data_IF_649660421036
#
_entry.id   IF_649660421036
#
_cell.length_a   1.000
_cell.length_b   1.000
_cell.length_c   1.000
_cell.angle_alpha   90.00
_cell.angle_beta   90.00
_cell.angle_gamma   90.00
#
_symmetry.space_group_name_H-M   'P 1'
#
loop_
_entity.id
_entity.type
_entity.pdbx_description
1 polymer ?
#
# COMPACT_ATOMS: atom_id res chain seq x y z
N UNK A 1 -13.99 -24.30 -80.28
CA UNK A 1 -13.71 -23.92 -79.26
C UNK A 1 -13.86 -23.08 -78.58
N UNK A 2 -14.86 -22.87 -77.39
CA UNK A 2 -15.47 -22.41 -76.04
C UNK A 2 -15.25 -21.63 -75.85
N UNK A 3 -16.57 -20.33 -76.14
CA UNK A 3 -16.92 -19.32 -75.09
C UNK A 3 -16.91 -19.53 -74.49
N UNK A 4 -16.43 -19.38 -73.10
CA UNK A 4 -16.78 -19.48 -71.43
C UNK A 4 -17.31 -18.28 -70.71
N UNK A 5 -18.40 -17.84 -70.57
CA UNK A 5 -19.32 -16.74 -69.97
C UNK A 5 -18.49 -16.86 -68.00
N UNK A 6 -18.13 -16.13 -67.29
CA UNK A 6 -17.69 -16.35 -65.84
C UNK A 6 -19.15 -16.35 -65.72
N UNK A 7 -19.82 -16.58 -64.59
CA UNK A 7 -21.03 -17.04 -63.66
C UNK A 7 -20.94 -15.81 -62.64
N UNK A 8 -21.93 -14.77 -62.85
CA UNK A 8 -21.92 -13.58 -61.66
C UNK A 8 -22.62 -14.46 -60.27
N UNK A 9 -21.31 -14.82 -59.44
CA UNK A 9 -21.45 -15.48 -57.75
C UNK A 9 -22.43 -13.77 -57.69
N UNK A 10 -23.88 -14.14 -57.47
CA UNK A 10 -24.75 -13.67 -56.54
C UNK A 10 -24.52 -13.86 -54.96
N UNK A 11 -23.63 -13.63 -54.25
CA UNK A 11 -23.75 -13.57 -53.04
C UNK A 11 -24.61 -13.32 -52.48
N UNK A 12 -25.67 -14.38 -52.06
CA UNK A 12 -26.58 -14.17 -51.12
C UNK A 12 -26.19 -14.09 -49.76
N UNK A 13 -26.30 -13.30 -48.83
CA UNK A 13 -25.94 -13.07 -47.60
C UNK A 13 -27.74 -13.71 -47.55
N UNK A 14 -27.45 -14.38 -46.35
CA UNK A 14 -28.54 -15.29 -45.49
C UNK A 14 -28.62 -13.77 -44.41
N UNK A 15 -30.00 -13.56 -44.45
CA UNK A 15 -30.80 -12.89 -43.57
C UNK A 15 -30.88 -13.04 -42.27
N UNK A 16 -30.67 -14.39 -41.95
CA UNK A 16 -30.47 -14.95 -40.38
C UNK A 16 -29.25 -14.30 -39.54
N UNK A 17 -27.99 -14.35 -40.65
CA UNK A 17 -26.48 -13.76 -40.32
C UNK A 17 -26.73 -12.58 -39.46
N UNK A 18 -27.47 -11.62 -40.39
CA UNK A 18 -27.23 -10.15 -40.24
C UNK A 18 -28.61 -10.04 -38.25
N UNK A 19 -29.72 -11.22 -38.59
CA UNK A 19 -30.68 -11.31 -37.36
C UNK A 19 -29.82 -11.09 -36.20
N UNK A 20 -28.88 -12.86 -36.25
CA UNK A 20 -28.05 -12.65 -35.12
C UNK A 20 -26.98 -11.71 -34.61
N UNK A 21 -26.15 -11.61 -35.57
CA UNK A 21 -25.49 -10.01 -35.60
C UNK A 21 -26.07 -8.75 -34.85
N UNK A 22 -27.32 -8.50 -35.44
CA UNK A 22 -28.14 -7.65 -34.81
C UNK A 22 -28.88 -7.71 -33.22
N UNK A 23 -28.97 -8.74 -32.80
CA UNK A 23 -29.29 -9.32 -31.46
C UNK A 23 -28.35 -9.34 -30.85
N UNK A 24 -27.36 -9.37 -30.65
CA UNK A 24 -26.11 -9.29 -29.83
C UNK A 24 -25.42 -8.34 -29.76
N UNK A 25 -25.88 -7.36 -30.80
CA UNK A 25 -25.09 -5.62 -30.88
C UNK A 25 -26.01 -4.59 -30.02
N UNK A 26 -27.57 -5.19 -29.96
CA UNK A 26 -28.12 -4.21 -29.46
C UNK A 26 -28.68 -4.87 -27.77
N UNK A 27 -28.06 -5.95 -27.15
CA UNK A 27 -28.27 -6.21 -26.17
C UNK A 27 -26.63 -6.80 -25.33
N UNK A 28 -26.06 -5.84 -25.81
CA UNK A 28 -24.07 -6.16 -25.62
C UNK A 28 -23.85 -5.33 -23.99
N UNK A 29 -24.73 -4.48 -23.39
CA UNK A 29 -24.41 -4.03 -22.33
C UNK A 29 -24.96 -4.83 -20.58
N UNK A 30 -26.15 -5.51 -20.98
CA UNK A 30 -26.68 -6.22 -19.96
C UNK A 30 -25.83 -7.86 -19.79
N UNK A 31 -24.97 -8.39 -20.53
CA UNK A 31 -24.23 -9.09 -20.56
C UNK A 31 -23.08 -8.60 -19.39
N UNK A 32 -22.32 -7.59 -19.68
CA UNK A 32 -21.69 -6.69 -18.77
C UNK A 32 -21.12 -6.73 -17.68
N UNK A 33 -23.09 -6.04 -17.37
CA UNK A 33 -23.33 -6.01 -15.96
C UNK A 33 -23.46 -7.73 -15.01
N UNK A 34 -23.52 -8.86 -16.36
CA UNK A 34 -23.54 -10.44 -15.43
C UNK A 34 -22.14 -10.33 -14.93
N UNK A 35 -21.05 -10.15 -15.96
CA UNK A 35 -19.55 -10.34 -15.81
C UNK A 35 -19.58 -9.65 -14.43
N UNK A 36 -19.51 -8.76 -14.17
CA UNK A 36 -19.08 -7.42 -13.24
C UNK A 36 -20.16 -7.99 -11.82
N UNK A 37 -21.81 -8.58 -12.12
CA UNK A 37 -22.16 -8.87 -11.08
C UNK A 37 -21.84 -9.41 -9.47
N UNK A 38 -21.06 -10.73 -10.10
CA UNK A 38 -20.52 -11.11 -9.24
C UNK A 38 -19.41 -10.93 -7.90
N UNK A 39 -18.48 -10.07 -8.52
CA UNK A 39 -17.46 -8.90 -8.00
C UNK A 39 -18.28 -7.87 -7.52
N UNK A 40 -19.28 -7.17 -7.99
CA UNK A 40 -20.30 -6.42 -7.12
C UNK A 40 -21.17 -6.47 -5.97
N UNK A 41 -21.80 -7.86 -6.45
CA UNK A 41 -21.97 -8.51 -4.95
C UNK A 41 -21.21 -8.89 -3.77
N UNK A 42 -20.44 -9.38 -3.79
CA UNK A 42 -19.06 -9.58 -2.88
C UNK A 42 -18.79 -8.25 -2.20
N UNK A 43 -18.32 -7.09 -3.13
CA UNK A 43 -18.46 -5.92 -3.08
C UNK A 43 -19.36 -5.20 -1.72
N UNK A 44 -20.78 -4.94 -2.58
CA UNK A 44 -22.04 -4.73 -1.55
C UNK A 44 -21.91 -5.75 0.14
N UNK A 45 -21.90 -7.08 -0.40
CA UNK A 45 -21.78 -7.82 0.87
C UNK A 45 -20.80 -7.48 1.84
N UNK A 46 -19.67 -7.56 1.39
CA UNK A 46 -18.53 -7.83 2.47
C UNK A 46 -17.46 -6.74 2.62
N UNK A 47 -18.05 -5.23 1.85
CA UNK A 47 -16.96 -4.61 2.40
C UNK A 47 -18.07 -3.36 2.75
N UNK A 48 -19.23 -2.50 1.38
CA UNK A 48 -20.18 -1.90 1.47
C UNK A 48 -21.56 -2.11 2.96
N UNK A 49 -21.62 -3.24 3.52
CA UNK A 49 -22.82 -3.25 4.07
C UNK A 49 -21.44 -3.60 5.82
N UNK A 50 -20.66 -4.19 6.42
CA UNK A 50 -19.77 -4.27 7.10
C UNK A 50 -19.36 -2.33 7.18
N UNK A 51 -19.12 -1.81 6.49
CA UNK A 51 -18.48 -0.28 6.29
C UNK A 51 -19.54 0.64 7.03
N UNK A 52 -20.67 0.46 6.68
CA UNK A 52 -22.36 1.17 7.13
C UNK A 52 -22.32 0.67 8.63
N UNK A 53 -22.56 -1.16 8.85
CA UNK A 53 -22.61 -1.45 9.66
C UNK A 53 -21.42 -0.75 11.13
N UNK A 54 -20.48 -0.83 10.92
CA UNK A 54 -19.21 -0.24 11.81
C UNK A 54 -19.22 1.68 12.14
N UNK A 55 -19.67 1.85 10.97
CA UNK A 55 -20.15 3.33 11.17
C UNK A 55 -21.29 3.65 12.15
N UNK A 56 -22.46 2.66 11.92
CA UNK A 56 -23.44 2.30 12.64
C UNK A 56 -23.27 2.61 14.30
N UNK A 57 -22.42 1.23 14.60
CA UNK A 57 -21.85 0.97 15.75
C UNK A 57 -21.15 1.90 16.18
N UNK A 58 -20.40 2.79 15.28
CA UNK A 58 -19.74 3.88 15.97
C UNK A 58 -20.22 4.90 16.97
N UNK A 59 -21.49 4.92 17.03
CA UNK A 59 -22.44 5.64 17.39
C UNK A 59 -23.15 4.87 18.58
N UNK A 60 -22.62 3.70 19.00
CA UNK A 60 -23.35 3.14 20.02
C UNK A 60 -22.41 2.51 21.19
N UNK A 61 -23.12 2.55 21.99
CA UNK A 61 -22.72 1.77 23.56
C UNK A 61 -22.32 0.30 23.20
N UNK A 62 -21.48 -0.30 22.20
CA UNK A 62 -21.65 -1.46 22.09
C UNK A 62 -20.62 -2.12 22.45
N UNK A 63 -21.00 -3.59 23.16
CA UNK A 63 -19.86 -3.93 24.02
C UNK A 63 -19.86 -5.88 23.95
N UNK A 64 -18.99 -6.55 24.49
CA UNK A 64 -19.45 -8.14 24.31
C UNK A 64 -20.24 -8.27 25.20
N UNK A 65 -21.30 -9.25 24.81
CA UNK A 65 -22.12 -9.79 26.01
C UNK A 65 -23.76 -9.72 25.39
N UNK A 66 -25.50 -9.64 26.44
CA UNK A 66 -26.07 -9.86 25.75
C UNK A 66 -27.02 -8.49 25.33
N UNK A 67 -26.05 -7.62 26.15
CA UNK A 67 -26.28 -6.04 25.31
C UNK A 67 -26.41 -5.72 24.31
N UNK A 68 -27.93 -4.79 23.80
CA UNK A 68 -28.06 -4.82 22.76
C UNK A 68 -27.25 -2.89 22.46
N UNK A 69 -26.80 -3.00 21.35
CA UNK A 69 -26.28 -1.54 21.00
C UNK A 69 -26.80 -0.70 21.27
N UNK A 70 -26.53 -0.32 22.22
CA UNK A 70 -27.74 1.68 22.86
C UNK A 70 -27.10 2.28 22.05
N UNK A 71 -27.86 3.28 21.11
CA UNK A 71 -27.43 4.55 20.77
C UNK A 71 -27.58 5.22 21.56
N UNK A 72 -25.99 6.21 21.80
CA UNK A 72 -25.28 6.75 22.10
C UNK A 72 -24.69 8.60 21.42
N UNK A 73 -24.90 8.16 20.48
CA UNK A 73 -24.77 9.96 19.65
C UNK A 73 -23.34 9.72 19.34
N UNK A 74 -22.97 10.65 20.12
CA UNK A 74 -21.48 11.55 19.74
C UNK A 74 -20.47 11.16 20.90
N UNK A 75 -21.10 10.61 22.06
CA UNK A 75 -20.27 10.35 22.68
C UNK A 75 -19.27 9.68 23.09
N UNK A 76 -18.99 8.83 22.11
CA UNK A 76 -17.69 7.84 21.76
C UNK A 76 -16.71 8.76 21.15
N UNK A 77 -16.98 9.83 20.06
CA UNK A 77 -15.94 10.64 20.10
C UNK A 77 -15.07 11.63 20.44
N UNK A 78 -16.62 12.19 21.33
CA UNK A 78 -16.31 12.89 22.87
C UNK A 78 -15.19 12.41 23.43
N UNK A 79 -15.35 11.58 23.82
CA UNK A 79 -14.47 10.38 24.84
C UNK A 79 -13.06 10.29 24.57
N UNK A 80 -12.59 10.28 22.74
CA UNK A 80 -11.45 10.05 22.19
C UNK A 80 -10.73 11.32 22.11
N UNK A 81 -11.52 12.61 21.52
CA UNK A 81 -11.33 14.08 21.88
C UNK A 81 -10.19 14.41 22.85
N UNK A 82 -11.56 13.92 24.35
CA UNK A 82 -11.49 14.94 25.20
C UNK A 82 -10.42 14.11 26.84
N UNK A 83 -10.92 12.86 26.55
CA UNK A 83 -10.48 12.21 27.24
C UNK A 83 -8.95 10.84 27.66
N UNK A 84 -9.27 10.94 26.17
CA UNK A 84 -8.17 9.51 25.42
C UNK A 84 -6.73 10.03 25.55
N UNK A 85 -5.78 9.83 26.66
CA UNK A 85 -4.29 10.31 25.99
C UNK A 85 -3.67 9.00 25.43
N UNK A 86 -4.05 7.97 25.34
CA UNK A 86 -3.86 6.74 23.97
C UNK A 86 -3.98 7.35 22.83
N UNK A 87 -5.12 7.76 22.49
CA UNK A 87 -5.59 8.22 21.10
C UNK A 87 -4.24 9.05 20.43
N UNK A 88 -4.14 10.23 20.84
CA UNK A 88 -2.94 11.54 20.57
C UNK A 88 -1.72 10.92 20.30
N UNK A 89 -1.18 10.06 21.59
CA UNK A 89 0.21 9.00 21.51
C UNK A 89 -0.07 7.82 20.26
N UNK A 90 -0.85 7.36 20.20
CA UNK A 90 -1.09 6.17 18.86
C UNK A 90 -0.95 7.03 17.51
N UNK A 91 -1.63 8.01 17.65
CA UNK A 91 -1.70 8.56 16.08
C UNK A 91 -0.55 9.21 16.15
N UNK A 92 0.48 10.18 17.02
CA UNK A 92 2.08 9.89 17.09
C UNK A 92 2.87 9.46 16.34
N UNK A 93 3.00 8.07 17.38
CA UNK A 93 3.55 7.09 17.06
C UNK A 93 3.44 6.74 15.66
N UNK A 94 2.60 6.91 14.93
CA UNK A 94 1.84 6.42 13.67
C UNK A 94 2.42 6.76 12.72
N UNK A 95 1.92 8.55 12.49
CA UNK A 95 2.43 9.80 11.90
C UNK A 95 3.95 9.49 11.55
N UNK A 96 4.74 9.32 13.13
CA UNK A 96 6.61 9.43 13.20
C UNK A 96 6.79 8.31 12.08
N UNK A 97 5.90 6.76 12.26
CA UNK A 97 6.54 5.85 11.41
C UNK A 97 6.17 6.13 9.59
N UNK A 98 4.94 6.69 10.10
CA UNK A 98 4.59 6.71 8.31
C UNK A 98 5.60 7.67 7.75
N UNK A 99 5.79 8.66 8.62
CA UNK A 99 6.81 9.98 7.58
C UNK A 99 8.19 9.45 7.74
N UNK A 100 8.32 8.49 8.45
CA UNK A 100 9.97 7.64 8.13
C UNK A 100 10.03 6.59 7.52
N UNK A 101 8.97 5.63 7.50
CA UNK A 101 9.41 4.64 6.90
C UNK A 101 8.87 4.34 5.51
N UNK A 102 7.40 5.16 4.72
CA UNK A 102 7.70 5.49 3.55
C UNK A 102 8.49 6.20 2.49
N UNK A 103 9.25 7.39 2.74
CA UNK A 103 10.13 8.05 2.54
C UNK A 103 11.38 6.92 1.95
N UNK A 104 11.63 6.56 3.21
CA UNK A 104 13.15 5.58 3.02
C UNK A 104 12.57 4.61 2.22
N UNK A 105 11.39 4.11 2.61
CA UNK A 105 10.95 2.93 1.59
C UNK A 105 10.86 3.12 0.10
N UNK A 106 10.34 4.12 -0.24
CA UNK A 106 10.24 5.01 -1.77
C UNK A 106 11.78 4.81 -2.08
N UNK A 107 12.40 5.72 -1.14
CA UNK A 107 14.01 6.03 -1.80
C UNK A 107 14.89 4.27 -2.24
N UNK A 108 14.49 3.66 -1.04
CA UNK A 108 15.10 2.05 -1.03
C UNK A 108 14.63 1.23 -2.28
N UNK A 109 13.12 1.19 -2.18
CA UNK A 109 12.65 0.89 -3.66
C UNK A 109 13.31 1.19 -5.20
N UNK A 110 13.27 2.84 -5.03
CA UNK A 110 13.58 3.61 -6.64
C UNK A 110 15.11 2.97 -6.49
N UNK A 111 15.92 3.42 -6.05
CA UNK A 111 17.32 2.90 -6.04
C UNK A 111 17.79 1.93 -6.12
N UNK A 112 17.42 1.22 -5.42
CA UNK A 112 17.58 -0.78 -6.25
C UNK A 112 16.63 -0.91 -7.09
N UNK A 113 15.62 -0.51 -8.09
CA UNK A 113 14.82 -0.47 -8.99
C UNK A 113 15.91 0.27 -10.41
N UNK A 114 16.84 0.96 -9.65
CA UNK A 114 17.64 1.86 -11.06
C UNK A 114 18.99 1.02 -10.91
N UNK A 115 18.93 0.42 -10.35
CA UNK A 115 20.37 -0.48 -9.85
C UNK A 115 20.01 -2.28 -11.16
N UNK A 116 19.10 -2.65 -11.03
CA UNK A 116 17.78 -3.51 -11.13
C UNK A 116 17.39 -3.27 -13.06
N UNK A 117 17.60 -2.26 -13.28
CA UNK A 117 17.11 -1.42 -14.63
C UNK A 117 18.41 -1.45 -15.54
N UNK A 118 19.44 -2.11 -15.16
CA UNK A 118 20.74 -2.13 -16.02
C UNK A 118 20.74 -3.39 -17.07
N UNK A 119 21.20 -3.62 -18.08
CA UNK A 119 21.04 -4.74 -19.28
C UNK A 119 22.31 -6.10 -19.02
N UNK A 120 22.58 -6.62 -17.81
CA UNK A 120 23.81 -6.77 -17.27
C UNK A 120 23.30 -8.76 -16.71
N UNK A 121 23.41 -9.82 -17.23
CA UNK A 121 23.54 -10.71 -17.25
C UNK A 121 23.10 -10.93 -15.98
N UNK A 122 22.26 -11.76 -15.91
CA UNK A 122 22.20 -12.27 -14.01
C UNK A 122 20.91 -11.74 -13.27
N UNK A 123 20.66 -10.60 -13.99
CA UNK A 123 19.75 -9.85 -13.37
C UNK A 123 18.70 -10.29 -12.90
N UNK A 124 18.04 -11.34 -13.54
CA UNK A 124 16.40 -12.21 -13.21
C UNK A 124 17.03 -12.67 -11.80
N UNK A 125 17.94 -13.02 -11.21
CA UNK A 125 18.73 -14.19 -10.16
C UNK A 125 18.51 -12.86 -9.18
N UNK A 126 18.92 -11.57 -9.37
CA UNK A 126 19.33 -10.27 -8.22
C UNK A 126 17.38 -9.72 -7.75
N UNK A 127 16.68 -9.79 -9.15
CA UNK A 127 15.48 -8.70 -8.72
C UNK A 127 14.43 -10.30 -7.69
N UNK A 128 14.85 -11.07 -8.02
CA UNK A 128 14.31 -12.52 -7.04
C UNK A 128 14.71 -12.58 -5.77
N UNK A 129 16.06 -12.11 -5.80
CA UNK A 129 16.69 -12.42 -4.44
C UNK A 129 16.04 -11.10 -3.46
N UNK A 130 16.01 -10.13 -4.38
CA UNK A 130 15.90 -8.32 -3.53
C UNK A 130 13.96 -8.56 -3.31
N UNK A 131 13.08 -9.66 -3.91
CA UNK A 131 11.82 -9.51 -3.81
C UNK A 131 11.80 -10.57 -3.23
N UNK A 132 12.12 -12.02 -2.81
CA UNK A 132 11.88 -12.89 -2.13
C UNK A 132 11.29 -11.83 -0.51
N UNK A 133 11.95 -11.25 -0.31
CA UNK A 133 11.50 -10.70 1.35
C UNK A 133 9.78 -10.25 1.38
N UNK A 134 9.10 -9.77 0.15
CA UNK A 134 7.97 -9.40 -0.07
C UNK A 134 7.10 -11.03 0.33
N UNK A 135 7.32 -12.13 -0.01
CA UNK A 135 6.67 -13.48 -0.08
C UNK A 135 6.94 -14.19 0.88
N UNK A 136 7.69 -13.18 2.20
CA UNK A 136 7.72 -13.76 3.30
C UNK A 136 6.36 -13.44 4.64
N UNK A 137 5.81 -14.12 4.94
CA UNK A 137 4.56 -13.72 5.91
C UNK A 137 5.17 -12.92 6.78
N UNK A 138 4.23 -11.51 7.12
CA UNK A 138 4.83 -10.72 7.87
C UNK A 138 4.58 -11.39 9.51
N UNK A 139 4.11 -12.24 9.65
CA UNK A 139 4.63 -13.08 11.15
C UNK A 139 5.64 -13.56 11.54
N UNK A 140 6.19 -14.46 10.53
CA UNK A 140 7.22 -14.69 9.89
C UNK A 140 8.73 -14.19 10.03
N UNK A 141 8.57 -12.73 8.99
CA UNK A 141 9.26 -11.72 8.86
C UNK A 141 9.79 -11.38 10.79
N UNK A 142 8.30 -11.08 11.34
CA UNK A 142 8.44 -10.45 12.35
C UNK A 142 8.84 -11.55 14.04
N UNK A 143 9.03 -12.77 13.75
CA UNK A 143 10.24 -13.73 14.30
C UNK A 143 11.46 -13.39 14.26
N UNK A 144 11.36 -13.49 12.81
CA UNK A 144 13.10 -13.58 12.58
C UNK A 144 13.46 -12.25 13.30
N UNK A 145 12.66 -11.03 12.99
CA UNK A 145 13.33 -9.99 13.22
C UNK A 145 13.69 -9.91 14.67
N UNK A 146 12.55 -10.37 15.84
CA UNK A 146 12.74 -10.84 16.93
C UNK A 146 14.16 -11.03 17.62
N UNK A 147 14.62 -12.60 17.21
CA UNK A 147 15.79 -13.09 17.33
C UNK A 147 16.75 -12.05 16.65
N UNK A 148 16.74 -11.18 15.52
CA UNK A 148 17.61 -10.18 15.27
C UNK A 148 18.01 -9.17 15.80
N UNK A 149 17.18 -8.89 16.48
CA UNK A 149 17.21 -7.73 17.30
C UNK A 149 17.15 -7.81 18.71
N UNK A 150 17.47 -9.22 19.09
CA UNK A 150 17.59 -9.11 20.58
C UNK A 150 18.47 -9.14 21.04
N UNK A 151 18.60 -8.39 22.69
CA UNK A 151 19.58 -7.31 23.23
C UNK A 151 20.79 -8.53 23.18
N UNK A 152 20.80 -10.01 23.47
CA UNK A 152 22.14 -11.14 24.30
C UNK A 152 22.28 -11.55 23.31
N UNK A 153 21.66 -12.38 21.85
CA UNK A 153 22.10 -12.95 21.32
C UNK A 153 21.44 -12.69 19.65
N UNK A 154 21.04 -11.23 20.00
CA UNK A 154 20.63 -10.72 18.21
C UNK A 154 22.00 -10.70 17.65
N UNK A 155 21.92 -11.04 16.41
CA UNK A 155 23.40 -10.92 15.07
C UNK A 155 23.19 -9.57 15.08
N UNK A 156 22.68 -8.50 15.30
CA UNK A 156 22.70 -7.10 15.21
C UNK A 156 23.65 -6.64 16.29
N UNK A 157 23.42 -7.07 17.46
CA UNK A 157 24.37 -6.57 18.64
C UNK A 157 25.41 -7.03 18.62
N UNK A 158 26.14 -8.46 18.83
CA UNK A 158 27.07 -9.42 17.47
C UNK A 158 28.07 -8.40 17.03
N UNK A 159 27.38 -8.07 15.95
CA UNK A 159 27.91 -7.26 14.91
C UNK A 159 28.34 -5.50 15.54
N UNK A 160 27.29 -5.36 16.03
CA UNK A 160 28.09 -3.86 16.72
C UNK A 160 29.20 -4.19 18.18
N UNK A 161 28.73 -4.73 18.63
CA UNK A 161 29.74 -5.42 19.59
C UNK A 161 31.42 -5.90 19.04
N UNK A 162 31.39 -6.08 18.19
CA UNK A 162 32.24 -6.47 17.29
C UNK A 162 32.99 -5.98 16.47
N UNK A 163 32.41 -4.60 16.28
CA UNK A 163 32.92 -3.64 15.82
C UNK A 163 33.26 -2.44 16.90
N UNK A 164 33.11 -3.01 17.96
CA UNK A 164 33.52 -2.14 18.91
C UNK A 164 32.09 -0.92 19.64
N UNK A 165 31.38 -1.53 19.36
CA UNK A 165 30.15 -0.62 20.14
C UNK A 165 29.05 -1.15 20.64
N UNK A 166 28.82 -0.47 21.83
CA UNK A 166 27.48 -1.34 22.93
C UNK A 166 26.53 -1.57 22.19
N UNK A 167 25.87 -2.80 23.36
CA UNK A 167 24.65 -3.15 22.55
C UNK A 167 23.15 -2.60 22.71
N UNK A 168 22.69 -2.64 21.60
CA UNK A 168 21.50 -1.96 21.72
C UNK A 168 20.09 -2.52 22.12
N UNK A 169 19.18 -1.94 22.49
CA UNK A 169 18.22 -2.54 23.32
C UNK A 169 17.26 -2.31 22.31
N UNK A 170 16.96 -2.79 21.18
CA UNK A 170 16.20 -2.36 20.32
C UNK A 170 14.18 -2.50 20.39
N UNK A 171 14.06 -3.55 21.69
CA UNK A 171 12.93 -3.35 21.64
C UNK A 171 12.49 -3.39 22.99
N UNK A 172 13.26 -3.05 23.94
CA UNK A 172 13.20 -2.61 25.06
C UNK A 172 13.51 -1.30 25.82
N UNK A 173 14.27 -0.25 25.13
CA UNK A 173 14.25 1.33 25.03
C UNK A 173 13.57 2.05 23.99
N UNK A 174 12.77 2.70 24.92
CA UNK A 174 11.94 3.56 23.97
C UNK A 174 12.13 4.19 22.79
N UNK A 175 13.24 4.67 22.79
CA UNK A 175 14.04 5.61 21.66
C UNK A 175 14.09 4.33 20.81
N UNK A 176 14.32 3.18 20.72
CA UNK A 176 15.09 2.52 19.58
C UNK A 176 13.86 1.79 19.05
N UNK A 177 12.52 1.23 19.69
CA UNK A 177 11.34 0.38 19.01
C UNK A 177 10.85 1.05 17.82
N UNK A 178 10.77 2.24 17.46
CA UNK A 178 10.07 3.33 16.29
C UNK A 178 11.88 2.87 15.12
N UNK A 179 12.53 2.80 15.74
CA UNK A 179 13.68 2.71 14.49
C UNK A 179 14.02 1.19 14.05
N UNK A 180 13.74 0.65 15.07
CA UNK A 180 13.45 -1.14 14.86
C UNK A 180 12.36 -1.41 13.93
N UNK A 181 11.38 -0.77 14.25
CA UNK A 181 9.95 -0.97 13.18
C UNK A 181 10.06 -0.33 11.76
N UNK A 182 10.93 0.75 11.86
CA UNK A 182 11.03 1.43 10.55
C UNK A 182 12.10 -0.16 9.79
N UNK A 183 13.35 -0.27 10.40
CA UNK A 183 14.15 -1.09 10.14
C UNK A 183 13.69 -2.17 8.97
N UNK A 184 12.96 -3.13 10.40
CA UNK A 184 12.25 -4.24 9.39
C UNK A 184 10.85 -3.74 8.65
N UNK A 185 10.38 -2.85 8.69
CA UNK A 185 9.49 -2.33 7.56
C UNK A 185 10.12 -2.45 6.10
N UNK A 186 11.66 -1.72 6.10
CA UNK A 186 12.18 -1.53 4.83
C UNK A 186 13.07 -2.83 3.82
N UNK A 187 12.92 -4.00 5.16
CA UNK A 187 12.92 -5.31 4.48
C UNK A 187 11.82 -5.82 3.17
N UNK A 188 10.98 -5.07 3.39
CA UNK A 188 9.92 -5.66 2.48
C UNK A 188 9.89 -4.73 1.21
N UNK A 189 10.26 -3.91 0.72
CA UNK A 189 10.39 -3.20 -0.19
C UNK A 189 10.27 -3.72 -1.59
N UNK A 190 9.85 -5.12 -1.72
CA UNK A 190 10.71 -6.00 -2.93
C UNK A 190 9.21 -5.38 -3.71
N UNK A 191 7.76 -5.26 -3.35
CA UNK A 191 7.03 -5.38 -4.49
C UNK A 191 7.06 -3.86 -4.88
N UNK A 192 7.46 -2.92 -4.14
CA UNK A 192 7.62 -1.01 -4.54
C UNK A 192 8.54 -1.08 -5.37
N UNK A 193 9.78 -1.94 -5.37
CA UNK A 193 10.90 -1.87 -6.22
C UNK A 193 10.13 -2.58 -7.93
N UNK A 194 9.70 -4.05 -7.57
CA UNK A 194 9.08 -4.25 -9.15
C UNK A 194 8.33 -3.07 -9.56
N UNK A 195 7.60 -2.11 -9.23
CA UNK A 195 6.56 -1.46 -9.48
C UNK A 195 7.11 -0.26 -10.20
N UNK A 196 8.51 -0.44 -9.31
CA UNK A 196 9.58 0.71 -10.02
C UNK A 196 10.18 0.66 -11.37
N UNK A 197 10.15 -0.22 -11.30
CA UNK A 197 11.12 -1.23 -12.48
C UNK A 197 10.01 -1.45 -13.77
N UNK A 198 9.15 -1.82 -13.44
CA UNK A 198 8.24 -1.54 -14.17
C UNK A 198 7.99 -0.01 -14.77
N UNK A 199 7.83 0.72 -14.27
CA UNK A 199 7.60 2.00 -14.72
C UNK A 199 8.98 2.22 -15.18
N UNK A 200 10.36 2.58 -15.00
CA UNK A 200 11.07 2.00 -15.56
C UNK A 200 11.89 1.60 -17.22
N UNK A 201 11.00 0.23 -17.36
CA UNK A 201 11.25 -0.09 -18.29
C UNK A 201 10.09 0.70 -19.46
N UNK A 202 8.95 1.03 -19.17
CA UNK A 202 7.99 2.07 -20.09
C UNK A 202 9.02 3.07 -20.58
N UNK A 203 10.16 3.92 -19.86
CA UNK A 203 10.43 4.86 -20.33
C UNK A 203 11.20 4.38 -21.57
N UNK A 204 10.66 5.34 -22.83
CA UNK A 204 11.60 5.01 -23.93
C UNK A 204 13.06 5.43 -24.00
N UNK A 205 13.98 4.64 -25.10
CA UNK A 205 15.27 4.59 -25.10
C UNK A 205 15.81 5.92 -25.36
N UNK A 206 15.09 6.21 -26.48
CA UNK A 206 15.50 7.51 -27.44
C UNK A 206 15.53 8.40 -26.42
N UNK A 207 14.98 8.88 -25.14
CA UNK A 207 15.28 10.50 -24.42
C UNK A 207 16.23 10.07 -23.75
N UNK A 208 16.77 8.77 -23.38
CA UNK A 208 18.25 8.46 -22.71
C UNK A 208 19.35 8.88 -23.94
N UNK A 209 19.11 8.16 -25.09
CA UNK A 209 20.22 8.27 -26.32
C UNK A 209 20.46 10.12 -26.65
N UNK A 210 18.96 11.08 -26.51
CA UNK A 210 18.92 11.86 -26.68
C UNK A 210 19.99 13.04 -25.81
N UNK A 211 19.70 12.61 -24.79
CA UNK A 211 20.64 13.45 -23.32
C UNK A 211 22.20 12.95 -23.67
N UNK A 212 22.41 11.55 -24.48
CA UNK A 212 24.14 11.19 -24.71
C UNK A 212 24.20 12.13 -25.77
N UNK A 213 23.54 12.45 -26.68
CA UNK A 213 24.33 13.38 -27.84
C UNK A 213 24.06 14.81 -27.60
N UNK A 214 23.52 15.46 -26.64
CA UNK A 214 24.18 16.57 -25.92
C UNK A 214 24.62 16.86 -24.66
N UNK A 215 25.75 15.61 -24.87
CA UNK A 215 26.87 15.76 -23.70
C UNK A 215 26.56 15.10 -22.08
N UNK A 216 24.99 15.15 -21.91
CA UNK A 216 24.46 14.69 -20.59
C UNK A 216 25.09 13.32 -19.86
N UNK A 217 25.57 13.23 -18.46
CA UNK A 217 25.97 12.31 -17.79
C UNK A 217 24.57 11.36 -17.47
N UNK A 218 25.23 10.13 -16.20
CA UNK A 218 24.50 9.37 -15.86
C UNK A 218 23.18 10.54 -14.48
N UNK A 219 23.28 11.40 -14.28
CA UNK A 219 22.85 12.70 -13.42
C UNK A 219 21.57 13.34 -14.14
N UNK A 220 22.48 13.74 -15.34
CA UNK A 220 21.09 14.36 -16.08
C UNK A 220 20.45 13.78 -16.91
N UNK A 221 20.26 12.38 -16.81
CA UNK A 221 19.45 11.32 -17.25
C UNK A 221 18.44 11.23 -15.97
N UNK A 222 19.35 10.74 -14.93
CA UNK A 222 18.45 10.85 -13.91
C UNK A 222 17.47 11.68 -13.31
N UNK A 223 17.91 12.93 -13.31
CA UNK A 223 17.70 14.44 -13.22
C UNK A 223 16.71 14.88 -14.01
N UNK A 224 16.55 14.97 -14.63
CA UNK A 224 15.89 15.44 -16.14
C UNK A 224 14.76 14.50 -17.48
N UNK A 225 14.97 12.96 -16.81
CA UNK A 225 14.42 12.26 -17.76
C UNK A 225 13.62 10.96 -16.69
N UNK A 226 14.52 10.18 -16.11
CA UNK A 226 14.36 9.30 -15.36
C UNK A 226 13.10 10.30 -14.36
N UNK A 227 13.47 10.30 -13.11
CA UNK A 227 12.98 11.06 -12.32
C UNK A 227 11.18 11.51 -12.81
N UNK A 228 11.63 12.41 -13.85
CA UNK A 228 10.29 13.41 -13.78
C UNK A 228 9.41 11.90 -14.51
N UNK A 229 9.39 11.43 -15.60
CA UNK A 229 8.78 10.46 -15.94
C UNK A 229 8.32 9.41 -15.27
N UNK A 230 9.10 9.34 -14.45
CA UNK A 230 8.47 8.51 -12.77
C UNK A 230 7.71 8.54 -11.84
N UNK A 231 7.25 10.25 -11.87
CA UNK A 231 6.40 10.99 -10.80
C UNK A 231 5.17 9.94 -10.52
N UNK A 232 4.38 9.45 -12.00
CA UNK A 232 3.61 9.18 -11.77
C UNK A 232 3.69 7.28 -10.92
N UNK A 233 4.57 6.93 -11.33
CA UNK A 233 5.07 5.73 -10.14
C UNK A 233 5.10 5.73 -8.77
N UNK A 234 5.93 7.16 -8.31
CA UNK A 234 6.44 7.52 -7.44
C UNK A 234 5.17 8.01 -6.36
N UNK A 235 4.24 8.41 -7.29
CA UNK A 235 2.79 8.99 -7.01
C UNK A 235 1.94 7.85 -6.40
N UNK A 236 2.03 7.04 -7.38
CA UNK A 236 1.02 5.30 -6.60
C UNK A 236 1.74 4.55 -5.34
N UNK A 237 3.25 4.66 -5.51
CA UNK A 237 4.02 4.14 -4.52
C UNK A 237 3.88 5.12 -2.86
N UNK A 238 3.78 6.12 -3.30
CA UNK A 238 3.49 6.93 -2.07
C UNK A 238 2.34 6.64 -1.49
N UNK A 239 1.29 6.84 -2.35
CA UNK A 239 -0.05 6.63 -1.55
C UNK A 239 -0.42 5.95 -1.10
N UNK A 240 -0.06 4.32 -1.50
CA UNK A 240 -0.45 2.78 -1.43
C UNK A 240 0.79 2.47 0.03
N UNK A 241 2.30 3.56 0.29
CA UNK A 241 2.90 3.47 1.69
C UNK A 241 2.30 4.40 2.59
N UNK A 242 1.54 5.25 2.13
CA UNK A 242 0.65 6.23 3.40
C UNK A 242 -0.43 5.17 3.80
N UNK A 243 -1.24 4.52 2.86
CA UNK A 243 -2.11 3.85 3.63
C UNK A 243 -2.24 3.27 4.09
N UNK A 244 -0.75 2.07 4.01
CA UNK A 244 -0.15 0.43 4.56
C UNK A 244 0.32 1.41 6.33
N UNK A 245 1.07 2.21 5.82
CA UNK A 245 1.89 3.03 7.15
C UNK A 245 1.06 3.09 8.21
N UNK A 246 -0.68 3.86 8.05
CA UNK A 246 -1.97 3.55 8.70
C UNK A 246 -2.31 2.15 9.35
N UNK A 247 -2.29 1.34 8.58
CA UNK A 247 -3.08 0.02 8.67
C UNK A 247 -1.60 -0.32 9.28
N UNK A 248 -0.35 -0.83 9.95
CA UNK A 248 0.49 -1.35 10.56
C UNK A 248 0.08 -1.87 11.74
N UNK A 249 -0.04 -2.97 11.85
CA UNK A 249 -0.82 -4.12 13.00
C UNK A 249 0.61 -4.96 13.24
N UNK A 250 0.28 -5.70 12.70
CA UNK A 250 0.85 -7.70 12.89
C UNK A 250 1.79 -7.39 13.20
N UNK A 251 3.07 -6.49 12.43
CA UNK A 251 4.47 -6.40 13.24
C UNK A 251 4.75 -5.99 14.17
N UNK A 252 4.20 -4.84 14.86
CA UNK A 252 3.95 -4.35 16.14
C UNK A 252 3.25 -5.57 17.19
N UNK A 253 2.19 -5.88 16.99
CA UNK A 253 2.00 -7.27 18.13
C UNK A 253 3.07 -8.09 18.24
N UNK A 254 3.43 -8.57 17.11
CA UNK A 254 4.09 -10.08 17.36
C UNK A 254 5.41 -9.59 17.70
N UNK A 255 5.93 -8.53 17.68
CA UNK A 255 7.41 -8.13 18.35
C UNK A 255 7.49 -7.61 19.95
N UNK A 256 6.29 -6.38 19.87
CA UNK A 256 6.26 -5.92 21.20
C UNK A 256 5.21 -6.10 22.03
N UNK A 257 4.27 -6.69 21.53
CA UNK A 257 2.61 -7.18 21.86
C UNK A 257 1.89 -5.85 21.42
N UNK A 258 0.49 -6.09 22.74
CA UNK A 258 -0.32 -5.42 22.21
C UNK A 258 -0.27 -4.05 23.08
N UNK A 259 0.88 -3.76 24.01
CA UNK A 259 1.11 -2.66 24.63
C UNK A 259 1.35 -1.81 24.01
N UNK A 260 2.28 -2.31 23.45
CA UNK A 260 3.74 -1.37 22.50
C UNK A 260 4.97 -1.18 22.94
N UNK A 261 4.89 -2.07 23.95
CA UNK A 261 6.53 -1.81 24.06
C UNK A 261 6.50 -0.33 25.43
N UNK A 262 7.69 -0.50 25.86
CA UNK A 262 8.17 0.75 27.20
C UNK A 262 7.30 1.81 27.25
N UNK A 263 6.91 2.57 28.07
CA UNK A 263 6.04 3.58 27.49
C UNK A 263 4.87 3.65 26.05
N UNK A 264 4.84 2.90 25.81
CA UNK A 264 3.60 2.70 24.25
C UNK A 264 4.69 3.32 23.47
N UNK A 265 5.78 3.44 23.38
CA UNK A 265 6.50 4.10 22.29
C UNK A 265 6.75 3.66 21.01
N UNK A 266 5.97 2.35 20.85
CA UNK A 266 5.68 1.77 19.51
C UNK A 266 4.13 1.04 19.72
N UNK A 267 3.32 2.10 20.12
CA UNK A 267 1.83 1.68 20.49
C UNK A 267 1.52 2.37 18.84
N UNK A 268 1.02 1.55 17.82
CA UNK A 268 0.35 2.37 16.73
C UNK A 268 -1.12 2.53 17.04
N UNK A 269 -1.62 3.27 16.10
CA UNK A 269 -3.14 3.03 15.97
C UNK A 269 -3.93 2.07 15.68
N UNK A 270 -3.68 1.17 14.88
CA UNK A 270 -4.64 0.23 14.72
C UNK A 270 -4.33 -1.13 16.11
N UNK A 271 -3.39 -0.73 16.55
CA UNK A 271 -3.15 -1.55 18.19
C UNK A 271 -3.82 -1.06 18.81
N UNK A 272 -4.18 0.14 18.80
CA UNK A 272 -5.08 1.30 19.81
C UNK A 272 -6.95 0.71 19.42
N UNK A 273 -6.98 0.54 18.34
CA UNK A 273 -8.78 -0.12 18.09
C UNK A 273 -8.10 -1.37 18.24
N UNK A 274 -7.19 -2.23 18.17
CA UNK A 274 -7.36 -3.41 18.51
C UNK A 274 -7.58 -3.91 19.86
N UNK A 275 -7.16 -3.06 20.43
CA UNK A 275 -7.52 -3.46 22.03
C UNK A 275 -8.63 -2.66 22.82
N UNK A 276 -8.94 -1.80 22.24
CA UNK A 276 -10.40 -1.50 22.53
C UNK A 276 -11.73 -2.37 22.10
N UNK A 277 -11.02 -3.09 20.81
CA UNK A 277 -12.22 -4.01 20.49
C UNK A 277 -12.04 -5.31 20.85
N UNK A 278 -11.16 -5.68 20.76
CA UNK A 278 -10.82 -7.57 21.41
C UNK A 278 -10.34 -7.49 22.91
N UNK A 279 -9.80 -6.80 23.59
CA UNK A 279 -8.94 -6.66 24.95
C UNK A 279 -9.90 -6.00 26.35
N UNK A 280 -10.99 -5.12 25.93
CA UNK A 280 -11.27 -4.18 26.67
C UNK A 280 -12.71 -4.42 26.50
N UNK A 281 -13.21 -4.93 25.40
CA UNK A 281 -14.59 -5.33 24.69
C UNK A 281 -15.23 -4.15 24.83
N UNK A 282 -14.87 -2.49 24.40
CA UNK A 282 -15.24 -1.62 23.90
C UNK A 282 -15.77 -1.35 22.25
N UNK A 283 -16.57 -2.19 21.86
CA UNK A 283 -16.82 -2.39 20.59
C UNK A 283 -16.84 -0.90 19.79
N UNK A 284 -17.97 -0.24 20.31
CA UNK A 284 -18.30 0.68 19.84
C UNK A 284 -17.55 2.14 20.10
N UNK A 285 -16.35 2.07 20.68
CA UNK A 285 -16.11 2.85 21.32
C UNK A 285 -14.85 2.21 20.13
N UNK A 286 -14.14 1.43 19.67
CA UNK A 286 -13.23 0.35 18.50
C UNK A 286 -13.67 1.51 17.04
N UNK A 287 -14.59 1.23 17.09
CA UNK A 287 -15.35 1.24 15.70
C UNK A 287 -15.47 2.97 15.91
N UNK A 288 -15.54 3.82 16.49
CA UNK A 288 -15.00 5.36 16.19
C UNK A 288 -13.89 5.23 15.87
N UNK A 289 -13.01 4.90 17.04
CA UNK A 289 -12.23 5.35 16.40
C UNK A 289 -11.32 4.34 14.87
N UNK A 290 -12.15 3.65 14.78
CA UNK A 290 -12.00 3.07 13.20
C UNK A 290 -12.46 3.80 12.05
N UNK A 291 -13.69 4.40 12.46
CA UNK A 291 -14.27 5.56 11.54
C UNK A 291 -13.53 6.63 11.33
N UNK A 292 -12.33 7.17 12.51
CA UNK A 292 -11.40 8.72 12.51
C UNK A 292 -10.24 8.01 11.57
N UNK A 293 -9.93 6.54 11.95
CA UNK A 293 -8.70 6.48 10.91
C UNK A 293 -9.00 6.14 9.64
N UNK A 294 -10.44 5.68 9.03
CA UNK A 294 -10.66 6.37 7.41
C UNK A 294 -10.42 7.47 7.28
N UNK A 295 -10.70 8.49 7.87
CA UNK A 295 -10.65 9.82 7.88
C UNK A 295 -9.51 10.11 8.01
N UNK A 296 -8.62 9.80 8.76
CA UNK A 296 -7.39 10.56 8.92
C UNK A 296 -6.63 9.69 7.66
N UNK A 297 -6.72 8.59 7.03
CA UNK A 297 -6.19 8.22 5.42
C UNK A 297 -6.84 9.06 4.23
N UNK A 298 -8.54 9.46 4.54
CA UNK A 298 -8.95 9.87 3.02
C UNK A 298 -8.31 11.38 2.92
N UNK A 299 -7.86 11.93 4.51
CA UNK A 299 -7.40 13.94 4.14
C UNK A 299 -5.93 13.43 4.28
N UNK A 300 -4.88 12.51 4.63
CA UNK A 300 -3.62 12.44 3.85
C UNK A 300 -4.00 12.07 2.72
N UNK A 301 -4.72 11.33 2.08
CA UNK A 301 -4.63 10.92 0.21
C UNK A 301 -5.29 12.05 -0.14
N UNK A 302 -6.27 12.48 0.23
CA UNK A 302 -6.69 13.82 -0.51
C UNK A 302 -5.78 15.37 -0.23
N UNK A 303 -4.89 15.12 0.65
CA UNK A 303 -4.04 15.90 0.56
C UNK A 303 -3.06 15.80 -1.08
N UNK A 304 -2.32 14.41 -0.57
CA UNK A 304 -1.31 13.84 -1.40
C UNK A 304 -1.84 13.66 -2.80
N UNK A 305 -3.24 13.39 -3.34
CA UNK A 305 -3.83 13.82 -4.68
C UNK A 305 -3.91 14.94 -5.18
N UNK A 306 -4.44 15.96 -4.06
CA UNK A 306 -4.37 17.52 -4.41
C UNK A 306 -3.12 18.22 -4.34
N UNK A 307 -1.91 17.94 -4.32
CA UNK A 307 -0.73 18.38 -4.68
C UNK A 307 0.12 17.10 -5.83
N UNK A 308 -0.75 16.29 -5.93
CA UNK A 308 -0.40 15.57 -7.28
C UNK A 308 -0.14 16.68 -8.99
N UNK A 309 -1.19 16.94 -8.88
CA UNK A 309 -1.33 18.37 -9.58
C UNK A 309 0.08 19.14 -10.55
N UNK A 310 0.67 19.70 -9.01
CA UNK A 310 1.73 20.40 -8.63
C UNK A 310 3.37 19.77 -9.75
N UNK A 311 2.94 18.28 -9.42
CA UNK A 311 4.47 17.88 -9.59
C UNK A 311 4.76 16.25 -10.27
N UNK A 312 3.47 15.53 -10.29
CA UNK A 312 3.32 14.40 -10.96
C UNK A 312 3.11 14.99 -12.72
N UNK A 313 3.68 14.30 -13.42
CA UNK A 313 3.83 14.86 -14.88
C UNK A 313 3.43 13.22 -15.67
N UNK A 314 2.07 13.12 -16.14
CA UNK A 314 1.80 12.46 -17.35
C UNK A 314 2.05 12.48 -18.92
N UNK A 315 2.98 12.12 -19.10
CA UNK A 315 3.41 12.28 -20.44
C UNK A 315 2.17 12.23 -21.52
N UNK A 316 1.19 12.32 -21.90
CA UNK A 316 -0.08 12.55 -22.41
C UNK A 316 -0.77 13.59 -21.99
N UNK A 317 -0.57 14.76 -21.42
CA UNK A 317 -0.76 15.48 -21.16
C UNK A 317 -1.23 16.80 -22.40
N UNK A 318 -0.53 16.63 -23.42
CA UNK A 318 -0.49 18.01 -24.16
C UNK A 318 -1.62 17.57 -25.11
N UNK A 319 -2.47 16.95 -25.27
CA UNK A 319 -4.17 16.94 -26.34
C UNK A 319 -4.85 17.51 -25.15
N UNK A 320 -4.84 18.78 -24.23
CA UNK A 320 -5.90 19.02 -23.76
C UNK A 320 -5.88 21.01 -24.03
#
# INVERSE_FOLDING_TARGET
MAEAQPLVQQDSQAPWRAWLTKFWFQHRSWIGFLFIAPWFLSFLLFDLMPFFANLYLSFTDYSIGPVQPNWVGWQNYIEIFTKDEIFAKSVGNTVYYMAFSVPLSLALAFVIALLLNTRIRGMQIFRTIYYLPTIVPVVAAAIIFSGLLNTRYGFINQFLVAVGLDPVRWLSRPEWIKPSLIIMSLWGFGAQMVIFLAGLQGIPQELYEAVAIDGGNGWHRLRHITIPLMTPTIFFNLIIGIIASFQVFTQVFVLIDSDGGPLQAGLVYMMNVYNNAFRYFRKGYAAALSVILFLIILVFTLITVRTSDRWVFYGDDDDR
#
